data_IF_463852204553
#
_entry.id   IF_463852204553
#
_cell.length_a   1.000
_cell.length_b   1.000
_cell.length_c   1.000
_cell.angle_alpha   90.00
_cell.angle_beta   90.00
_cell.angle_gamma   90.00
#
_symmetry.space_group_name_H-M   'P 1'
#
loop_
_entity.id
_entity.type
_entity.pdbx_description
1 polymer ?
#
# COMPACT_ATOMS: atom_id res chain seq x y z
N UNK A 1 24.38 -4.57 -13.90
CA UNK A 1 23.14 -4.61 -13.87
C UNK A 1 23.11 -3.64 -12.43
N UNK A 2 22.21 -2.82 -12.46
CA UNK A 2 21.88 -1.60 -11.71
C UNK A 2 21.74 -2.69 -10.12
N UNK A 3 21.96 -1.97 -9.07
CA UNK A 3 22.13 -2.55 -7.45
C UNK A 3 23.08 -2.19 -7.11
N UNK A 4 22.55 -2.59 -5.40
CA UNK A 4 23.74 -2.18 -4.12
C UNK A 4 24.82 -2.91 -4.44
N UNK A 5 24.83 -4.29 -5.48
CA UNK A 5 25.63 -4.97 -5.57
C UNK A 5 25.54 -5.37 -6.97
N UNK A 6 27.31 -5.50 -7.40
CA UNK A 6 27.32 -5.88 -8.97
C UNK A 6 26.97 -6.99 -9.32
N UNK A 7 25.90 -7.90 -10.19
CA UNK A 7 25.62 -9.08 -10.10
C UNK A 7 26.00 -9.73 -11.75
N UNK A 8 26.87 -10.24 -11.84
CA UNK A 8 26.99 -11.45 -13.00
C UNK A 8 26.12 -12.52 -13.29
N UNK A 9 25.45 -11.85 -14.46
CA UNK A 9 24.35 -12.39 -15.00
C UNK A 9 24.53 -14.14 -15.12
N UNK A 10 25.67 -13.90 -15.77
CA UNK A 10 25.69 -15.63 -16.53
C UNK A 10 26.35 -16.56 -15.47
N UNK A 11 26.84 -16.17 -14.35
CA UNK A 11 26.75 -17.25 -12.96
C UNK A 11 25.40 -17.20 -12.13
N UNK A 12 24.97 -16.21 -12.49
CA UNK A 12 23.53 -15.94 -11.41
C UNK A 12 22.37 -16.87 -12.25
N UNK A 13 22.76 -17.31 -13.54
CA UNK A 13 21.84 -18.38 -14.41
C UNK A 13 22.80 -19.65 -14.57
N UNK A 14 23.77 -19.62 -14.23
CA UNK A 14 24.96 -20.72 -14.58
C UNK A 14 24.12 -21.94 -13.56
N UNK A 15 24.15 -23.35 -14.28
CA UNK A 15 23.86 -24.58 -13.77
C UNK A 15 24.68 -25.10 -12.49
N UNK A 16 26.59 -24.83 -12.52
CA UNK A 16 27.61 -24.85 -12.53
C UNK A 16 27.35 -24.68 -10.75
N UNK A 17 26.81 -24.27 -9.95
CA UNK A 17 27.02 -23.89 -8.87
C UNK A 17 25.34 -24.07 -8.29
N UNK A 18 25.33 -24.95 -7.30
CA UNK A 18 24.17 -25.34 -6.73
C UNK A 18 23.47 -23.72 -6.39
N UNK A 19 22.29 -23.37 -6.13
CA UNK A 19 21.92 -22.73 -5.86
C UNK A 19 22.10 -21.72 -4.24
N UNK A 20 22.75 -22.41 -3.79
CA UNK A 20 22.38 -22.32 -2.28
C UNK A 20 23.84 -21.84 -2.06
N UNK A 21 24.74 -21.80 -2.61
CA UNK A 21 25.95 -21.17 -3.03
C UNK A 21 26.07 -20.33 -3.99
N UNK A 22 25.62 -20.09 -4.74
CA UNK A 22 25.29 -18.95 -5.77
C UNK A 22 24.73 -17.68 -5.03
N UNK A 23 25.69 -16.94 -4.76
CA UNK A 23 24.91 -15.39 -3.91
C UNK A 23 24.84 -14.91 -5.16
N UNK A 24 25.19 -14.91 -6.32
CA UNK A 24 24.47 -13.89 -7.74
C UNK A 24 22.69 -14.11 -7.94
N UNK A 25 22.54 -15.99 -8.00
CA UNK A 25 21.69 -16.11 -7.58
C UNK A 25 20.52 -15.80 -6.86
N UNK A 26 20.81 -15.84 -5.48
CA UNK A 26 20.36 -15.67 -4.46
C UNK A 26 19.97 -14.03 -4.48
N UNK A 27 20.39 -12.93 -4.86
CA UNK A 27 19.82 -11.49 -4.59
C UNK A 27 19.29 -11.74 -6.10
N UNK A 28 19.50 -11.98 -7.14
CA UNK A 28 18.43 -11.66 -8.17
C UNK A 28 17.16 -12.74 -7.63
N UNK A 29 16.91 -13.66 -7.68
CA UNK A 29 16.16 -14.39 -7.29
C UNK A 29 15.12 -14.38 -6.21
N UNK A 30 15.94 -13.95 -4.86
CA UNK A 30 15.38 -13.92 -4.03
C UNK A 30 14.50 -11.93 -3.47
N UNK A 31 15.84 -11.43 -3.73
CA UNK A 31 15.52 -9.57 -3.43
C UNK A 31 14.93 -9.13 -4.88
N UNK A 32 15.73 -9.66 -6.03
CA UNK A 32 15.65 -8.46 -6.79
C UNK A 32 14.28 -8.55 -7.59
N UNK A 33 14.16 -9.55 -8.20
CA UNK A 33 12.85 -10.12 -8.63
C UNK A 33 11.44 -10.09 -7.95
N UNK A 34 11.01 -10.36 -6.72
CA UNK A 34 10.51 -10.09 -6.12
C UNK A 34 9.79 -8.37 -6.14
N UNK A 35 11.04 -7.73 -5.91
CA UNK A 35 11.01 -6.15 -5.88
C UNK A 35 10.49 -5.95 -6.83
N UNK A 36 10.87 -6.20 -8.35
CA UNK A 36 10.81 -5.64 -9.55
C UNK A 36 8.89 -6.24 -9.47
N UNK A 37 8.45 -6.98 -9.51
CA UNK A 37 7.13 -7.92 -9.93
C UNK A 37 6.38 -6.55 -8.80
N UNK A 38 6.66 -6.81 -7.66
CA UNK A 38 5.80 -5.72 -6.65
C UNK A 38 5.76 -4.24 -7.43
N UNK A 39 6.53 -3.51 -7.61
CA UNK A 39 7.03 -2.25 -8.57
C UNK A 39 6.35 -2.33 -9.56
N UNK A 40 6.00 -3.20 -10.86
CA UNK A 40 5.44 -3.50 -11.79
C UNK A 40 3.76 -3.62 -11.23
N UNK A 41 3.14 -4.54 -10.10
CA UNK A 41 2.08 -4.97 -9.62
C UNK A 41 1.07 -3.54 -8.94
N UNK A 42 1.82 -3.26 -7.90
CA UNK A 42 1.80 -1.63 -7.40
C UNK A 42 1.64 -0.07 -8.80
N UNK A 43 2.45 -0.24 -9.39
CA UNK A 43 2.30 0.63 -10.60
C UNK A 43 0.82 0.82 -11.14
N UNK A 44 0.71 -0.80 -11.58
CA UNK A 44 -0.56 -0.79 -12.85
C UNK A 44 -1.37 -0.64 -11.90
N UNK A 45 -1.71 -0.78 -10.37
CA UNK A 45 -2.66 -0.76 -9.72
C UNK A 45 -3.16 0.63 -9.44
N UNK A 46 -2.11 1.23 -9.04
CA UNK A 46 -2.28 2.87 -8.75
C UNK A 46 -2.85 3.52 -10.48
N UNK A 47 -2.03 3.15 -11.40
CA UNK A 47 -2.71 3.52 -12.70
C UNK A 47 -3.90 3.62 -12.91
N UNK A 48 -4.36 2.21 -12.72
CA UNK A 48 -6.13 1.80 -13.12
C UNK A 48 -6.80 2.24 -12.33
N UNK A 49 -6.70 2.75 -11.11
CA UNK A 49 -7.33 3.14 -10.20
C UNK A 49 -7.22 4.53 -10.01
N UNK A 50 -6.41 5.67 -10.56
CA UNK A 50 -6.13 6.85 -10.97
C UNK A 50 -6.54 7.51 -12.10
N UNK A 51 -7.05 6.08 -13.28
CA UNK A 51 -7.71 6.19 -14.73
C UNK A 51 -9.24 6.49 -14.03
N UNK A 52 -9.52 5.71 -13.35
CA UNK A 52 -11.38 5.10 -13.47
C UNK A 52 -11.47 6.24 -12.06
N UNK A 53 -10.89 6.81 -11.08
CA UNK A 53 -11.36 8.19 -10.25
C UNK A 53 -11.02 9.22 -11.29
N UNK A 54 -10.37 9.48 -12.11
CA UNK A 54 -10.57 10.41 -13.17
C UNK A 54 -11.70 10.54 -14.00
N UNK A 55 -12.03 9.62 -14.56
CA UNK A 55 -13.21 9.42 -15.00
C UNK A 55 -14.46 9.21 -14.39
N UNK A 56 -14.70 8.63 -13.09
CA UNK A 56 -15.67 8.63 -12.29
C UNK A 56 -15.83 10.38 -11.79
N UNK A 57 -14.49 11.17 -11.65
CA UNK A 57 -14.42 12.42 -11.13
C UNK A 57 -14.96 13.32 -11.94
N UNK A 58 -14.58 13.18 -13.43
CA UNK A 58 -14.30 14.19 -14.31
C UNK A 58 -13.49 14.98 -14.26
N UNK A 59 -12.75 14.83 -13.48
CA UNK A 59 -11.36 15.46 -13.09
C UNK A 59 -9.92 15.03 -12.90
N UNK A 60 -9.31 15.36 -14.01
CA UNK A 60 -7.99 14.72 -14.49
C UNK A 60 -6.93 15.56 -13.53
N UNK A 61 -7.22 16.50 -12.32
CA UNK A 61 -6.84 16.67 -11.34
C UNK A 61 -7.42 15.14 -9.91
N UNK A 62 -8.06 14.58 -10.43
CA UNK A 62 -8.42 13.52 -9.75
C UNK A 62 -7.10 12.49 -9.01
N UNK A 63 -6.64 12.07 -8.06
CA UNK A 63 -5.93 11.06 -7.89
C UNK A 63 -6.67 10.16 -7.06
N UNK A 64 -5.83 8.82 -6.76
CA UNK A 64 -6.75 7.66 -5.71
C UNK A 64 -6.16 8.01 -5.00
N UNK A 65 -5.66 8.93 -4.10
CA UNK A 65 -5.81 9.34 -2.39
C UNK A 65 -6.99 10.60 -1.98
N UNK A 66 -7.41 10.97 -3.29
CA UNK A 66 -8.43 12.10 -2.61
C UNK A 66 -9.48 11.36 -2.20
N UNK A 67 -10.21 10.44 -2.06
CA UNK A 67 -11.48 10.08 -0.97
C UNK A 67 -10.65 9.46 0.44
N UNK A 68 -9.30 9.69 0.89
CA UNK A 68 -9.01 9.77 2.36
C UNK A 68 -8.31 7.92 2.53
N UNK A 69 -8.56 7.13 1.13
CA UNK A 69 -8.51 5.78 1.58
C UNK A 69 -7.07 5.49 1.70
N UNK A 70 -5.82 6.48 1.73
CA UNK A 70 -4.20 6.45 1.98
C UNK A 70 -4.28 7.16 3.21
N UNK A 71 -4.99 7.88 3.44
CA UNK A 71 -4.43 8.22 5.84
C UNK A 71 -5.30 7.50 6.26
N UNK A 72 -6.69 7.31 5.96
CA UNK A 72 -7.20 6.01 6.64
C UNK A 72 -6.09 4.95 6.45
N UNK A 73 -5.50 4.39 5.58
CA UNK A 73 -4.58 3.31 5.15
C UNK A 73 -3.30 3.57 6.12
N UNK A 74 -2.75 4.86 6.12
CA UNK A 74 -1.68 5.28 7.71
C UNK A 74 -2.32 5.29 8.74
N UNK A 75 -3.35 5.96 8.86
CA UNK A 75 -4.06 5.78 9.92
C UNK A 75 -4.18 4.19 10.69
N UNK A 76 -4.10 3.37 9.91
CA UNK A 76 -4.23 2.16 10.50
C UNK A 76 -3.11 1.37 10.52
N UNK A 77 -1.85 1.54 10.00
CA UNK A 77 -1.07 1.13 9.42
C UNK A 77 -0.14 2.06 11.23
N UNK A 78 -0.13 2.90 11.13
CA UNK A 78 0.48 3.71 12.85
C UNK A 78 -0.29 2.96 14.06
N UNK A 79 -1.38 3.11 13.58
CA UNK A 79 -2.19 2.17 14.94
C UNK A 79 -1.86 1.06 15.26
N UNK A 80 -1.38 0.49 14.62
CA UNK A 80 -0.95 -0.80 14.81
C UNK A 80 0.84 -1.09 15.05
N UNK A 81 1.42 -0.13 14.22
CA UNK A 81 3.14 -0.29 14.85
C UNK A 81 2.83 0.59 16.36
N UNK A 82 1.93 1.63 16.80
CA UNK A 82 2.23 2.01 18.24
C UNK A 82 1.91 1.10 19.79
N UNK A 83 0.73 0.29 18.46
CA UNK A 83 0.12 -0.50 19.76
C UNK A 83 1.65 -1.44 19.96
N UNK A 84 1.97 -1.65 19.16
CA UNK A 84 3.28 -2.62 19.38
C UNK A 84 2.83 -3.97 18.97
N UNK A 85 1.98 -4.13 18.12
CA UNK A 85 1.25 -5.20 17.58
C UNK A 85 2.46 -6.37 16.57
N UNK A 86 2.47 -7.58 17.06
CA UNK A 86 3.74 -8.62 16.59
C UNK A 86 3.36 -8.45 15.14
N UNK A 87 4.83 -8.62 14.72
CA UNK A 87 5.30 -8.19 13.45
C UNK A 87 4.38 -9.18 12.33
N UNK A 88 3.75 -10.50 12.49
CA UNK A 88 3.30 -11.44 12.20
C UNK A 88 2.43 -11.93 12.76
N UNK A 89 1.05 -12.52 12.31
CA UNK A 89 -0.06 -13.41 13.15
C UNK A 89 -0.48 -14.36 12.22
N UNK A 90 -0.51 -15.65 12.92
CA UNK A 90 -0.42 -16.81 11.62
C UNK A 90 0.52 -17.02 10.30
N UNK A 91 1.35 -16.03 10.52
CA UNK A 91 2.24 -15.66 9.33
C UNK A 91 2.03 -14.35 7.97
N UNK A 92 0.82 -13.88 8.61
CA UNK A 92 0.53 -12.65 7.91
C UNK A 92 1.17 -11.66 8.81
N UNK A 93 1.49 -10.57 7.50
CA UNK A 93 1.81 -9.27 8.05
C UNK A 93 1.00 -8.14 8.73
N UNK A 94 1.04 -7.60 10.09
CA UNK A 94 -0.34 -7.55 10.71
C UNK A 94 -0.45 -5.99 10.97
N UNK A 95 1.01 -4.87 10.04
CA UNK A 95 0.82 -3.60 9.76
C UNK A 95 -0.12 -3.25 8.14
N UNK A 96 0.46 -4.68 7.32
CA UNK A 96 -0.65 -4.09 6.23
C UNK A 96 -1.69 -4.38 6.18
N UNK A 97 -2.32 -5.45 6.94
CA UNK A 97 -4.01 -5.48 7.49
C UNK A 97 -4.45 -4.66 8.01
N UNK A 98 -3.89 -3.98 8.99
CA UNK A 98 -4.34 -2.85 9.59
C UNK A 98 -4.51 -1.56 8.65
N UNK A 99 -3.37 -1.46 8.33
CA UNK A 99 -3.25 -0.42 6.69
C UNK A 99 -5.10 -0.45 5.62
N UNK A 100 -5.09 -1.97 5.33
CA UNK A 100 -6.22 -2.10 4.41
C UNK A 100 -7.53 -2.05 5.05
N UNK A 101 -7.47 -2.14 6.29
CA UNK A 101 -8.48 -2.17 7.48
C UNK A 101 -9.13 -0.64 7.84
N UNK A 102 -7.80 0.29 7.94
CA UNK A 102 -7.73 1.59 7.89
C UNK A 102 -8.18 2.28 6.78
N UNK A 103 -8.25 1.49 5.64
CA UNK A 103 -8.26 2.25 3.95
C UNK A 103 -9.75 1.72 4.09
N UNK A 104 -10.13 0.71 4.64
CA UNK A 104 -11.85 0.47 4.18
C UNK A 104 -12.86 1.05 5.22
N UNK A 105 -12.25 1.43 6.34
CA UNK A 105 -13.13 2.22 7.21
C UNK A 105 -13.12 3.87 6.97
N UNK A 106 -11.93 4.43 6.16
CA UNK A 106 -11.95 5.94 5.86
C UNK A 106 -12.75 5.67 4.67
N UNK A 107 -13.09 4.96 3.06
CA UNK A 107 -13.95 5.02 2.04
C UNK A 107 -15.66 4.51 2.98
N UNK A 108 -15.56 4.01 3.93
CA UNK A 108 -17.05 3.71 4.64
C UNK A 108 -17.40 4.83 4.94
N UNK A 109 -16.20 5.67 5.86
CA UNK A 109 -16.64 6.91 6.53
C UNK A 109 -16.79 8.38 5.01
N UNK A 110 -15.98 8.22 4.23
CA UNK A 110 -16.50 8.96 2.92
C UNK A 110 -17.85 8.98 2.84
N UNK A 111 -17.88 7.58 1.97
CA UNK A 111 -19.15 7.57 1.62
C UNK A 111 -20.57 7.85 2.34
N UNK A 112 -20.35 7.60 3.74
CA UNK A 112 -21.70 7.90 5.02
C UNK A 112 -21.67 9.25 4.99
N UNK A 113 -20.65 10.32 4.96
CA UNK A 113 -20.73 11.50 5.13
C UNK A 113 -20.77 12.06 4.05
N UNK A 114 -21.05 11.73 2.50
CA UNK A 114 -21.35 11.96 1.37
C UNK A 114 -22.69 11.86 0.89
N UNK A 115 -23.25 10.91 1.92
CA UNK A 115 -24.59 10.24 1.52
C UNK A 115 -25.65 11.48 2.07
N UNK A 116 -26.88 11.39 0.64
CA UNK A 116 -27.90 12.51 1.11
C UNK A 116 -28.81 11.63 1.43
N UNK A 117 -29.92 12.36 1.88
CA UNK A 117 -31.31 11.67 2.53
C UNK A 117 -32.00 11.19 1.28
N UNK A 118 -31.58 11.18 0.08
CA UNK A 118 -32.27 10.85 -1.48
C UNK A 118 -30.86 9.56 -1.68
N UNK A 119 -30.15 9.56 -1.18
CA UNK A 119 -29.46 8.21 -1.02
C UNK A 119 -27.98 8.66 -2.42
N UNK A 120 -28.26 10.07 -3.03
CA UNK A 120 -27.37 10.43 -4.09
C UNK A 120 -25.34 10.68 -3.25
N UNK A 121 -25.05 10.40 -4.23
CA UNK A 121 -23.69 10.82 -4.19
C UNK A 121 -23.04 12.01 -5.01
N UNK A 122 -23.42 13.32 -4.78
CA UNK A 122 -22.75 14.30 -5.47
C UNK A 122 -21.68 14.65 -5.50
N UNK A 123 -20.56 14.63 -6.71
CA UNK A 123 -19.35 14.80 -6.95
C UNK A 123 -18.53 15.69 -6.12
N UNK A 124 -19.17 17.13 -5.82
CA UNK A 124 -18.87 18.03 -4.50
C UNK A 124 -18.81 18.00 -3.04
N UNK A 125 -19.58 16.82 -2.83
CA UNK A 125 -19.70 16.69 -1.38
C UNK A 125 -18.84 15.30 -1.74
N UNK A 126 -18.80 14.75 -2.03
CA UNK A 126 -17.53 13.68 -2.08
C UNK A 126 -16.13 13.93 -1.73
N UNK A 127 -15.87 14.91 -2.75
CA UNK A 127 -14.55 15.38 -2.58
C UNK A 127 -14.26 16.36 -1.19
N UNK A 128 -15.43 17.30 -0.82
CA UNK A 128 -15.08 17.74 0.11
C UNK A 128 -15.27 16.82 1.60
N UNK A 129 -15.99 15.54 2.33
CA UNK A 129 -15.74 14.31 2.49
C UNK A 129 -14.39 13.93 2.27
N UNK A 130 -14.00 13.49 1.57
CA UNK A 130 -12.67 13.07 1.09
C UNK A 130 -11.57 14.16 1.54
N UNK A 131 -11.72 15.09 1.38
CA UNK A 131 -10.63 16.28 2.42
C UNK A 131 -10.73 16.38 3.73
N UNK A 132 -11.90 16.61 4.07
CA UNK A 132 -12.32 16.70 5.74
C UNK A 132 -11.54 15.02 6.54
N UNK A 133 -11.82 14.53 5.37
CA UNK A 133 -11.70 12.77 6.53
C UNK A 133 -9.98 12.82 6.28
N UNK A 134 -9.34 13.47 5.70
CA UNK A 134 -7.74 13.30 5.19
C UNK A 134 -7.17 14.05 6.16
N UNK A 135 -8.04 15.70 6.85
CA UNK A 135 -7.04 16.37 7.53
C UNK A 135 -7.60 15.68 8.87
N UNK A 136 -9.23 15.13 9.33
CA UNK A 136 -8.85 14.11 10.58
C UNK A 136 -7.84 12.96 10.79
N UNK A 137 -8.09 12.15 9.97
CA UNK A 137 -6.79 11.07 9.82
C UNK A 137 -5.47 11.73 10.21
N UNK A 138 -5.11 12.64 9.16
CA UNK A 138 -3.62 12.91 9.27
C UNK A 138 -3.88 13.83 10.82
N UNK A 139 -4.50 14.62 11.36
CA UNK A 139 -4.51 15.31 13.14
C UNK A 139 -4.67 13.90 13.67
N UNK A 140 -4.96 12.73 13.20
CA UNK A 140 -4.72 11.44 14.55
C UNK A 140 -3.32 10.54 14.70
N UNK A 141 -3.14 10.53 13.19
CA UNK A 141 -1.52 10.47 12.81
C UNK A 141 -0.61 10.96 13.54
N UNK A 142 -1.31 12.38 13.61
CA UNK A 142 0.04 13.09 14.28
C UNK A 142 0.17 13.24 16.07
N UNK A 143 -1.16 12.83 16.16
CA UNK A 143 -1.80 12.76 17.82
C UNK A 143 -1.18 11.22 18.15
N UNK A 144 -0.76 10.65 17.37
CA UNK A 144 -0.48 8.89 18.25
C UNK A 144 0.97 9.00 17.78
N UNK A 145 1.96 9.70 16.97
CA UNK A 145 3.09 9.88 16.29
C UNK A 145 4.07 10.90 17.52
N UNK A 146 3.29 12.02 18.30
CA UNK A 146 3.47 12.84 19.26
C UNK A 146 3.50 11.89 20.85
N UNK A 147 2.60 10.71 20.36
CA UNK A 147 2.44 9.80 21.77
C UNK A 147 3.73 8.82 21.75
N UNK A 148 4.39 8.77 20.81
CA UNK A 148 5.11 7.76 20.28
C UNK A 148 6.34 7.77 20.84
N UNK A 149 7.65 6.63 21.23
CA UNK A 149 8.52 7.08 21.58
C UNK A 149 9.74 6.77 20.42
N UNK A 150 10.80 7.14 20.44
CA UNK A 150 11.97 7.08 19.58
C UNK A 150 12.01 6.40 18.16
N UNK A 151 11.62 4.71 18.41
CA UNK A 151 11.46 3.79 17.72
C UNK A 151 10.36 3.43 17.03
N UNK A 152 9.27 3.69 18.04
CA UNK A 152 8.04 3.63 17.27
C UNK A 152 7.98 4.94 16.09
N UNK A 153 8.33 6.24 16.17
CA UNK A 153 8.22 7.01 15.87
C UNK A 153 9.24 7.15 14.73
N UNK A 154 10.31 6.56 14.85
CA UNK A 154 11.02 5.82 13.47
C UNK A 154 10.17 5.08 12.21
N UNK A 155 9.91 4.49 12.85
CA UNK A 155 9.32 3.27 12.20
C UNK A 155 7.44 3.98 11.51
N UNK A 156 7.08 4.74 12.22
CA UNK A 156 5.98 5.15 11.34
C UNK A 156 6.59 6.40 10.33
N UNK A 157 7.51 7.24 10.43
CA UNK A 157 7.93 7.89 9.91
C UNK A 157 8.26 7.18 8.27
N UNK A 158 9.43 5.88 8.70
CA UNK A 158 9.62 5.04 7.57
C UNK A 158 8.49 4.29 6.90
N UNK A 159 7.60 4.13 6.89
CA UNK A 159 6.64 3.40 6.66
C UNK A 159 5.80 4.63 5.92
N UNK A 160 5.22 5.90 6.56
CA UNK A 160 4.72 6.92 5.70
C UNK A 160 5.69 7.18 4.68
N UNK A 161 7.15 6.86 4.48
CA UNK A 161 7.83 7.15 3.09
C UNK A 161 7.66 6.39 2.10
N UNK A 162 6.75 5.52 2.62
CA UNK A 162 6.91 3.93 1.54
C UNK A 162 8.33 3.29 1.02
N UNK A 163 8.30 2.00 0.48
CA UNK A 163 9.41 1.42 0.12
C UNK A 163 9.27 0.52 -0.37
N UNK A 164 9.84 -0.39 -1.20
CA UNK A 164 9.94 -1.52 -1.39
C UNK A 164 11.19 -2.59 -1.42
N UNK A 165 11.79 -2.34 -0.16
CA UNK A 165 12.87 -2.79 0.26
C UNK A 165 12.78 -4.09 0.79
N UNK A 166 11.77 -4.43 1.82
CA UNK A 166 11.62 -5.69 2.45
C UNK A 166 10.37 -6.54 1.58
N UNK A 167 10.74 -7.12 -0.04
CA UNK A 167 9.76 -7.65 -0.24
C UNK A 167 10.22 -9.49 -0.55
N UNK A 168 9.60 -10.24 0.02
CA UNK A 168 9.09 -11.73 -0.52
C UNK A 168 8.38 -12.09 -1.03
N UNK A 169 8.31 -13.04 -1.80
CA UNK A 169 7.48 -13.79 -2.48
C UNK A 169 6.14 -14.21 -1.51
N UNK A 170 6.46 -14.45 -0.27
CA UNK A 170 5.10 -14.64 0.39
C UNK A 170 4.40 -13.16 0.80
N UNK A 171 4.91 -12.14 0.94
CA UNK A 171 4.18 -10.92 0.52
C UNK A 171 3.32 -10.45 -0.50
N UNK A 172 4.37 -11.10 -1.67
CA UNK A 172 3.58 -10.86 -2.84
C UNK A 172 2.50 -11.30 -3.51
N UNK A 173 2.43 -12.67 -2.91
CA UNK A 173 1.50 -13.89 -3.05
C UNK A 173 -0.05 -13.41 -1.99
N UNK A 174 0.74 -12.70 -0.95
CA UNK A 174 -0.50 -11.76 -0.21
C UNK A 174 -1.48 -11.04 -0.53
N UNK A 175 -0.62 -10.17 -1.11
CA UNK A 175 -1.08 -8.85 -1.78
C UNK A 175 -1.72 -8.88 -3.09
N UNK A 176 -1.35 -9.96 -4.04
CA UNK A 176 -1.65 -10.30 -5.62
C UNK A 176 -2.87 -10.70 -5.15
N UNK A 177 -3.74 -11.48 -4.61
CA UNK A 177 -5.36 -11.55 -4.80
C UNK A 177 -6.49 -10.43 -4.50
N UNK A 178 -5.67 -9.63 -3.95
CA UNK A 178 -6.62 -8.44 -3.91
C UNK A 178 -6.55 -7.20 -5.09
N UNK A 179 -5.54 -7.89 -5.76
CA UNK A 179 -5.09 -6.47 -6.79
C UNK A 179 -5.90 -6.50 -7.81
N UNK A 180 -5.16 -8.98 -7.74
CA UNK A 180 -6.27 -9.23 -9.37
C UNK A 180 -8.24 -9.05 -8.98
N UNK A 181 -8.46 -9.43 -7.68
CA UNK A 181 -9.91 -9.39 -7.41
C UNK A 181 -10.60 -8.22 -7.97
N UNK A 182 -9.52 -7.16 -7.39
CA UNK A 182 -9.97 -5.79 -7.58
C UNK A 182 -9.93 -5.28 -9.11
N UNK A 183 -9.05 -5.48 -9.83
CA UNK A 183 -8.85 -5.39 -11.24
C UNK A 183 -10.03 -6.38 -12.35
N UNK A 184 -10.13 -7.69 -11.63
CA UNK A 184 -11.61 -8.18 -12.56
C UNK A 184 -12.80 -7.41 -11.99
N UNK A 185 -13.03 -6.90 -11.10
CA UNK A 185 -14.26 -6.52 -10.81
C UNK A 185 -14.86 -4.97 -11.44
N UNK A 186 -13.39 -4.13 -11.85
CA UNK A 186 -13.33 -3.30 -12.79
C UNK A 186 -13.53 -3.87 -14.26
N UNK A 187 -13.18 -4.78 -14.51
CA UNK A 187 -13.34 -5.15 -16.23
C UNK A 187 -14.56 -5.54 -16.25
N UNK A 188 -15.66 -6.16 -15.19
CA UNK A 188 -16.42 -6.87 -15.58
C UNK A 188 -17.75 -5.56 -15.43
N UNK A 189 -17.28 -3.96 -14.65
CA UNK A 189 -18.69 -3.49 -14.29
C UNK A 189 -17.88 -1.67 -14.65
#
# INVERSE_FOLDING_TARGET
MIGSVQIDLEKAFSRDLAFNDNVDANILFLARIPRIILAALTGAALSVAGAILQSLLRNDLAAPFTLGVSSGAALGAVIAISLGLPYSVAGIPTVPIAAFLGSLGAISLVFSLARTRTGEFPTPILLLAGVTANFFFAALVMLIHYLSDFTQSFRIVRWLMGGLDITSYKTLISISPMIFIGLAVLMFY
#
